data_IF_859554072123
#
_entry.id   IF_859554072123
#
_cell.length_a   1.000
_cell.length_b   1.000
_cell.length_c   1.000
_cell.angle_alpha   90.00
_cell.angle_beta   90.00
_cell.angle_gamma   90.00
#
_symmetry.space_group_name_H-M   'P 1'
#
loop_
_entity.id
_entity.type
_entity.pdbx_description
1 polymer ?
#
# COMPACT_ATOMS: atom_id res chain seq x y z
N UNK A 1 -34.62 5.77 -10.49
CA UNK A 1 -33.23 4.77 -11.57
C UNK A 1 -31.77 4.76 -10.89
N UNK A 2 -31.83 3.73 -10.26
CA UNK A 2 -30.36 3.28 -10.06
C UNK A 2 -29.63 3.40 -11.47
N UNK A 3 -28.48 4.16 -11.64
CA UNK A 3 -27.90 4.67 -12.52
C UNK A 3 -26.74 3.68 -12.38
N UNK A 4 -26.60 2.69 -13.38
CA UNK A 4 -25.51 1.58 -13.21
C UNK A 4 -24.26 2.08 -13.82
N UNK A 5 -23.46 2.55 -12.94
CA UNK A 5 -22.53 3.06 -13.32
C UNK A 5 -21.61 2.11 -14.22
N UNK A 6 -21.41 2.47 -15.57
CA UNK A 6 -20.42 1.39 -16.30
C UNK A 6 -18.94 1.41 -15.42
N UNK A 7 -18.44 0.54 -15.65
CA UNK A 7 -17.31 -0.07 -15.27
C UNK A 7 -16.13 0.66 -16.03
N UNK A 8 -15.10 1.90 -16.06
CA UNK A 8 -14.36 2.27 -17.12
C UNK A 8 -13.78 1.19 -17.77
N UNK A 9 -13.29 1.26 -18.58
CA UNK A 9 -12.20 0.33 -19.30
C UNK A 9 -10.91 0.34 -18.33
N UNK A 10 -10.48 1.54 -17.74
CA UNK A 10 -9.41 1.59 -16.74
C UNK A 10 -9.30 0.94 -15.58
N UNK A 11 -10.95 0.98 -15.01
CA UNK A 11 -10.95 0.25 -13.99
C UNK A 11 -10.75 -1.38 -14.21
N UNK A 12 -11.87 -1.38 -15.00
CA UNK A 12 -11.34 -3.18 -15.32
C UNK A 12 -9.74 -4.15 -15.83
N UNK A 13 -9.08 -2.76 -16.16
CA UNK A 13 -7.84 -3.41 -16.50
C UNK A 13 -7.25 -3.38 -15.09
N UNK A 14 -7.46 -2.27 -14.56
CA UNK A 14 -6.66 -2.09 -13.16
C UNK A 14 -7.36 -3.36 -12.18
N UNK A 15 -8.03 -3.54 -12.07
CA UNK A 15 -9.27 -5.09 -10.85
C UNK A 15 -8.33 -6.11 -11.83
N UNK A 16 -8.12 -6.33 -13.07
CA UNK A 16 -7.42 -7.55 -13.51
C UNK A 16 -5.90 -7.44 -12.69
N UNK A 17 -5.61 -6.53 -13.27
CA UNK A 17 -3.51 -6.70 -12.90
C UNK A 17 -3.78 -6.75 -11.24
N UNK A 18 -4.66 -6.22 -10.01
CA UNK A 18 -4.34 -6.23 -8.86
C UNK A 18 -5.49 -7.81 -8.74
N UNK A 19 -6.23 -8.91 -9.36
CA UNK A 19 -6.87 -9.95 -9.56
C UNK A 19 -5.10 -10.98 -9.61
N UNK A 20 -4.42 -10.15 -10.80
CA UNK A 20 -3.59 -11.03 -11.19
C UNK A 20 -2.17 -11.34 -9.95
N UNK A 21 -2.14 -9.82 -9.54
CA UNK A 21 -1.31 -9.64 -8.19
C UNK A 21 -1.58 -10.64 -7.10
N UNK A 22 -3.29 -10.83 -6.56
CA UNK A 22 -3.26 -11.50 -5.18
C UNK A 22 -2.88 -12.65 -5.60
N UNK A 23 -3.03 -13.74 -7.43
CA UNK A 23 -2.91 -15.09 -7.73
C UNK A 23 -1.38 -14.90 -7.97
N UNK A 24 -0.91 -14.18 -8.13
CA UNK A 24 0.49 -14.42 -7.89
C UNK A 24 0.90 -14.53 -6.71
N UNK A 25 0.63 -14.27 -5.27
CA UNK A 25 0.68 -14.11 -4.22
C UNK A 25 0.79 -15.87 -3.90
N UNK A 26 -0.68 -16.60 -4.49
CA UNK A 26 -0.99 -17.72 -3.92
C UNK A 26 0.05 -18.80 -4.75
N UNK A 27 0.31 -18.39 -5.90
CA UNK A 27 0.67 -19.15 -7.17
C UNK A 27 2.59 -19.11 -6.51
N UNK A 28 3.18 -18.32 -5.59
CA UNK A 28 4.17 -18.51 -5.11
C UNK A 28 4.55 -19.34 -3.86
N UNK A 29 3.24 -20.25 -3.51
CA UNK A 29 3.16 -21.16 -2.12
C UNK A 29 3.90 -22.42 -2.60
N UNK A 30 4.93 -22.96 -2.75
CA UNK A 30 5.17 -24.58 -3.08
C UNK A 30 3.88 -25.19 -2.99
N UNK A 31 3.79 -26.22 -3.53
CA UNK A 31 2.13 -27.29 -4.02
C UNK A 31 3.06 -28.19 -2.76
N UNK A 32 2.85 -28.56 -1.20
CA UNK A 32 3.45 -29.94 -0.70
C UNK A 32 3.59 -31.23 -0.64
N UNK A 33 4.85 -31.83 -0.85
CA UNK A 33 4.27 -32.80 -1.50
C UNK A 33 4.57 -34.12 0.12
N UNK A 34 4.38 -33.94 1.50
CA UNK A 34 4.20 -33.86 2.36
C UNK A 34 3.40 -33.86 3.54
N UNK A 35 3.27 -34.24 4.25
CA UNK A 35 2.39 -33.94 5.30
C UNK A 35 3.38 -32.26 6.17
N UNK A 36 4.31 -32.82 6.51
CA UNK A 36 5.33 -31.84 6.98
C UNK A 36 5.38 -30.59 6.49
N UNK A 37 5.36 -30.61 4.79
CA UNK A 37 5.55 -29.82 3.52
C UNK A 37 4.22 -28.79 3.66
N UNK A 38 3.11 -29.51 4.30
CA UNK A 38 1.58 -29.24 4.15
C UNK A 38 1.63 -28.55 5.52
N UNK A 39 2.36 -28.81 6.79
CA UNK A 39 1.63 -28.46 8.13
C UNK A 39 2.80 -27.11 7.26
N UNK A 40 4.01 -26.90 6.93
CA UNK A 40 4.48 -25.78 6.49
C UNK A 40 3.93 -24.78 6.14
N UNK A 41 3.02 -24.76 4.73
CA UNK A 41 2.10 -24.30 3.98
C UNK A 41 0.93 -23.60 5.48
N UNK A 42 0.79 -24.51 5.98
CA UNK A 42 -0.39 -23.68 7.20
C UNK A 42 0.09 -22.55 8.08
N UNK A 43 1.05 -23.26 8.46
CA UNK A 43 2.21 -21.88 9.34
C UNK A 43 2.48 -20.87 8.84
N UNK A 44 2.36 -20.78 7.18
CA UNK A 44 3.01 -19.74 6.54
C UNK A 44 2.04 -18.74 6.23
N UNK A 45 0.33 -19.38 6.39
CA UNK A 45 -0.88 -18.56 6.61
C UNK A 45 -0.45 -17.32 6.93
N UNK A 46 -0.53 -17.13 8.04
CA UNK A 46 -0.51 -15.71 8.39
C UNK A 46 0.43 -15.16 7.92
N UNK A 47 1.25 -14.78 7.43
CA UNK A 47 2.14 -14.17 6.62
C UNK A 47 1.41 -13.97 4.95
N UNK A 48 1.01 -14.36 4.49
CA UNK A 48 0.23 -14.92 3.25
C UNK A 48 -1.49 -14.15 3.09
N UNK A 49 -1.88 -14.08 4.78
CA UNK A 49 -2.66 -12.96 5.02
C UNK A 49 -2.63 -11.79 5.15
N UNK A 50 -1.75 -11.82 5.69
CA UNK A 50 -1.37 -10.20 5.89
C UNK A 50 -0.96 -9.51 4.45
N UNK A 51 -0.03 -10.67 3.88
CA UNK A 51 0.16 -9.75 2.26
C UNK A 51 -0.83 -9.86 1.43
N UNK A 52 -1.18 -10.53 1.93
CA UNK A 52 -3.11 -10.39 0.76
C UNK A 52 -4.14 -9.33 1.38
N UNK A 53 -4.16 -9.32 2.42
CA UNK A 53 -4.74 -7.88 3.17
C UNK A 53 -3.96 -6.53 3.32
N UNK A 54 -3.06 -6.47 2.80
CA UNK A 54 -2.43 -4.97 2.26
C UNK A 54 -2.66 -4.80 1.08
N UNK A 55 -2.83 -5.57 -0.25
CA UNK A 55 -2.43 -6.10 -1.23
C UNK A 55 -3.75 -5.37 -2.21
N UNK A 56 -5.09 -6.11 -0.98
CA UNK A 56 -6.70 -5.39 -1.08
C UNK A 56 -6.73 -4.72 -0.31
N UNK A 57 -6.18 -3.76 1.13
CA UNK A 57 -6.09 -2.20 1.49
C UNK A 57 -5.61 -1.19 -0.01
N UNK A 58 -4.61 -1.43 -1.02
CA UNK A 58 -3.92 -0.77 -1.86
C UNK A 58 -5.17 -0.67 -2.87
N UNK A 59 -5.68 -1.92 -3.59
CA UNK A 59 -6.79 -1.82 -4.51
C UNK A 59 -7.87 -1.59 -3.82
N UNK A 60 -8.38 -1.56 -2.99
CA UNK A 60 -9.71 -0.71 -2.17
C UNK A 60 -9.53 0.57 -2.54
N UNK A 61 -8.20 1.66 -1.88
CA UNK A 61 -8.25 2.82 -2.15
C UNK A 61 -7.81 3.40 -3.32
N UNK A 62 -7.05 2.40 -4.68
CA UNK A 62 -7.41 2.69 -5.89
C UNK A 62 -8.78 2.46 -6.13
N UNK A 63 -9.44 1.40 -5.94
CA UNK A 63 -11.14 1.25 -6.30
C UNK A 63 -11.83 2.51 -5.63
N UNK A 64 -11.75 3.29 -4.99
CA UNK A 64 -12.63 4.84 -4.31
C UNK A 64 -12.06 5.68 -4.84
N UNK A 65 -11.23 5.60 -5.14
CA UNK A 65 -10.62 6.50 -6.32
C UNK A 65 -11.02 7.05 -7.35
N UNK A 66 -10.79 5.77 -8.59
CA UNK A 66 -11.56 5.63 -9.88
C UNK A 66 -13.15 5.62 -9.36
N UNK A 67 -14.29 4.94 -8.51
CA UNK A 67 -15.03 5.11 -8.28
C UNK A 67 -15.59 6.81 -7.77
N UNK A 68 -15.16 7.09 -7.33
CA UNK A 68 -14.94 8.48 -6.29
C UNK A 68 -15.02 9.76 -7.85
N UNK A 69 -14.10 9.58 -8.53
CA UNK A 69 -13.38 10.87 -9.03
C UNK A 69 -13.72 10.71 -10.96
N UNK A 70 -14.05 9.57 -11.14
CA UNK A 70 -14.39 9.22 -12.54
C UNK A 70 -13.08 10.39 -13.64
N UNK A 71 -12.26 10.03 -13.78
CA UNK A 71 -11.21 10.70 -14.60
C UNK A 71 -10.82 10.05 -15.17
N UNK A 72 -10.67 10.37 -16.55
CA UNK A 72 -10.34 9.50 -17.48
C UNK A 72 -9.12 10.21 -18.39
N UNK A 73 -8.33 10.88 -17.90
CA UNK A 73 -6.97 11.75 -18.86
C UNK A 73 -5.92 10.65 -19.02
N UNK A 74 -5.06 11.38 -20.20
CA UNK A 74 -3.51 10.73 -20.44
C UNK A 74 -3.32 10.18 -19.45
N UNK A 75 -2.59 11.80 -18.66
CA UNK A 75 -1.55 11.35 -17.56
C UNK A 75 -2.44 10.87 -16.36
N UNK A 76 -3.69 10.87 -15.91
CA UNK A 76 -4.44 9.69 -14.73
C UNK A 76 -4.04 8.55 -15.23
N UNK A 77 -4.10 7.94 -16.51
CA UNK A 77 -3.70 6.64 -17.39
C UNK A 77 -2.48 6.25 -17.04
N UNK A 78 -1.36 7.25 -17.34
CA UNK A 78 0.08 6.82 -17.01
C UNK A 78 0.50 6.68 -15.94
N UNK A 79 0.03 7.31 -14.67
CA UNK A 79 0.21 7.29 -13.51
C UNK A 79 -0.50 6.09 -13.03
N UNK A 80 -1.63 5.31 -13.09
CA UNK A 80 -2.21 3.98 -12.60
C UNK A 80 -1.22 3.30 -12.98
N UNK A 81 -0.95 3.24 -14.59
CA UNK A 81 -0.05 1.71 -15.33
C UNK A 81 1.43 2.21 -14.53
N UNK A 82 1.57 3.33 -13.79
CA UNK A 82 2.87 3.25 -13.10
C UNK A 82 2.89 2.72 -11.46
N UNK A 83 1.55 2.88 -11.17
CA UNK A 83 1.17 2.17 -9.58
C UNK A 83 0.63 0.65 -9.79
N UNK A 84 0.48 0.43 -10.79
CA UNK A 84 -0.37 -0.84 -11.20
C UNK A 84 1.41 -2.20 -11.21
N UNK A 85 2.41 -1.56 -12.14
CA UNK A 85 3.91 -1.82 -12.48
C UNK A 85 4.38 -1.83 -11.26
N UNK A 86 4.26 -0.96 -10.28
CA UNK A 86 5.14 -1.07 -8.52
C UNK A 86 4.11 -2.12 -7.73
N UNK A 87 2.68 -1.71 -7.86
CA UNK A 87 2.57 -3.17 -7.11
C UNK A 87 2.46 -4.40 -7.59
N UNK A 88 2.90 -4.79 -8.92
CA UNK A 88 3.27 -6.14 -9.06
C UNK A 88 4.56 -6.70 -9.07
N UNK A 89 4.91 -5.83 -9.22
CA UNK A 89 6.76 -5.88 -8.70
C UNK A 89 6.89 -6.01 -7.29
N UNK A 90 6.02 -5.53 -6.28
CA UNK A 90 5.93 -5.52 -4.90
C UNK A 90 5.39 -6.46 -4.47
N UNK A 91 4.67 -7.40 -5.24
CA UNK A 91 3.77 -9.11 -4.59
C UNK A 91 5.20 -9.55 -3.86
N UNK A 92 6.25 -9.91 -4.28
CA UNK A 92 7.31 -10.82 -3.97
C UNK A 92 7.73 -10.49 -2.73
N UNK A 93 8.28 -9.21 -3.17
CA UNK A 93 9.07 -8.50 -1.64
C UNK A 93 8.05 -8.98 -0.57
N UNK A 94 6.96 -8.14 -0.77
CA UNK A 94 6.06 -8.06 0.14
C UNK A 94 5.24 -9.23 0.81
N UNK A 95 5.34 -10.80 0.83
CA UNK A 95 5.41 -11.61 1.09
C UNK A 95 6.50 -12.12 1.34
N UNK A 96 7.92 -11.74 1.15
CA UNK A 96 9.04 -11.94 2.22
C UNK A 96 9.39 -11.58 3.33
N UNK A 97 8.63 -10.10 3.06
CA UNK A 97 8.43 -8.93 4.48
C UNK A 97 7.96 -9.74 5.46
N UNK A 98 6.22 -10.05 4.89
CA UNK A 98 5.37 -10.64 6.18
C UNK A 98 5.99 -12.51 6.59
N UNK A 99 6.51 -12.70 5.26
CA UNK A 99 6.99 -14.36 6.38
C UNK A 99 8.37 -13.64 7.25
N UNK A 100 8.65 -12.77 7.09
CA UNK A 100 9.88 -12.61 8.25
C UNK A 100 9.45 -11.97 9.41
N UNK A 101 7.91 -10.97 9.41
CA UNK A 101 7.92 -11.03 10.53
C UNK A 101 6.58 -11.38 11.11
N UNK A 102 5.73 -12.48 10.84
CA UNK A 102 4.63 -12.84 11.21
C UNK A 102 4.40 -14.49 10.45
N UNK A 103 5.71 -14.93 9.86
CA UNK A 103 6.24 -16.01 9.82
C UNK A 103 6.42 -17.23 11.04
N UNK A 104 6.61 -18.70 10.76
CA UNK A 104 6.75 -19.67 12.02
C UNK A 104 8.31 -19.04 12.57
N UNK A 105 8.85 -18.57 12.06
CA UNK A 105 10.57 -17.77 12.62
C UNK A 105 10.19 -16.44 12.33
N UNK A 106 9.51 -15.68 12.61
CA UNK A 106 9.41 -14.12 12.54
C UNK A 106 9.66 -13.48 13.44
N UNK A 107 9.71 -12.39 13.73
CA UNK A 107 10.71 -11.88 14.21
C UNK A 107 9.77 -11.36 15.49
N UNK A 108 8.33 -10.97 15.18
CA UNK A 108 7.43 -10.88 16.05
C UNK A 108 6.96 -11.86 17.31
N UNK A 109 7.46 -13.54 16.80
CA UNK A 109 7.61 -13.92 17.94
C UNK A 109 9.10 -14.26 18.43
N UNK A 110 10.18 -13.75 18.42
CA UNK A 110 10.84 -13.45 19.13
C UNK A 110 11.95 -14.52 17.96
N UNK A 111 11.48 -14.66 16.55
CA UNK A 111 12.20 -15.76 15.91
C UNK A 111 13.75 -14.80 15.05
N UNK A 112 14.54 -15.78 14.67
CA UNK A 112 15.38 -15.06 14.14
C UNK A 112 15.24 -15.48 12.14
N UNK A 113 14.81 -14.38 11.44
CA UNK A 113 14.91 -14.83 9.82
C UNK A 113 15.94 -15.45 9.63
N UNK A 114 16.33 -17.17 9.33
CA UNK A 114 17.61 -17.46 8.55
C UNK A 114 17.53 -17.21 7.41
N UNK A 115 16.93 -16.58 6.34
CA UNK A 115 16.93 -16.29 5.24
C UNK A 115 17.80 -15.15 4.83
N UNK A 116 18.19 -13.82 5.67
CA UNK A 116 18.55 -12.92 5.58
C UNK A 116 19.62 -12.96 6.80
N UNK A 117 20.37 -12.45 6.47
CA UNK A 117 22.05 -11.78 7.62
C UNK A 117 21.33 -10.70 7.89
N UNK A 118 22.51 -10.14 8.51
CA UNK A 118 22.67 -8.77 9.43
C UNK A 118 22.86 -8.06 8.82
N UNK A 119 23.68 -8.15 7.69
CA UNK A 119 24.65 -7.29 6.60
C UNK A 119 23.60 -7.15 5.61
N UNK A 120 22.59 -7.42 5.03
CA UNK A 120 21.81 -7.38 4.37
C UNK A 120 20.10 -6.96 4.51
N UNK A 121 19.86 -6.92 6.31
CA UNK A 121 18.72 -6.63 6.21
C UNK A 121 18.73 -4.86 6.00
N UNK A 122 19.84 -3.86 6.29
CA UNK A 122 19.60 -2.64 5.78
C UNK A 122 18.77 -2.54 4.48
N UNK A 123 19.67 -3.41 3.35
CA UNK A 123 19.54 -3.08 1.93
C UNK A 123 17.84 -3.61 1.52
N UNK A 124 17.91 -4.39 2.58
CA UNK A 124 16.28 -5.08 2.19
C UNK A 124 15.26 -4.06 2.88
N UNK A 125 15.07 -3.33 4.25
CA UNK A 125 14.66 -2.71 4.37
C UNK A 125 14.71 -1.10 3.58
N UNK A 126 15.59 -1.01 3.27
CA UNK A 126 15.45 0.31 1.97
C UNK A 126 14.53 -0.05 0.86
N UNK A 127 14.49 -1.45 0.38
CA UNK A 127 14.01 -2.05 -0.73
C UNK A 127 12.41 -1.73 -0.98
N UNK A 128 12.28 -2.11 0.41
CA UNK A 128 10.88 -2.26 1.23
C UNK A 128 10.61 -0.15 1.63
N UNK A 129 11.10 0.12 1.74
CA UNK A 129 11.18 1.24 1.89
C UNK A 129 10.52 2.74 1.05
N UNK A 130 12.09 1.72 -0.35
CA UNK A 130 11.74 2.51 -1.53
C UNK A 130 10.07 2.24 -2.27
N UNK A 131 9.92 1.18 -1.95
CA UNK A 131 8.02 1.13 -2.97
C UNK A 131 7.26 0.78 -2.37
N UNK A 132 6.62 1.22 -0.88
CA UNK A 132 6.05 1.46 -0.29
C UNK A 132 6.04 3.08 -0.54
N UNK A 133 7.33 4.15 -0.29
CA UNK A 133 7.15 5.28 -0.80
C UNK A 133 6.63 5.18 -2.14
N UNK A 134 7.29 4.56 -3.00
CA UNK A 134 7.15 4.93 -4.89
C UNK A 134 5.01 4.66 -5.08
N UNK A 135 4.54 3.10 -4.14
CA UNK A 135 3.33 3.43 -4.13
C UNK A 135 1.65 4.59 -3.42
N UNK A 136 2.81 5.01 -2.40
CA UNK A 136 2.01 6.30 -1.61
C UNK A 136 2.33 7.69 -2.71
N UNK A 137 3.51 7.64 -3.09
CA UNK A 137 4.03 8.85 -3.67
C UNK A 137 2.96 9.24 -4.74
N UNK A 138 2.56 7.54 -5.69
CA UNK A 138 2.15 7.46 -6.73
C UNK A 138 0.05 7.65 -6.73
N UNK A 139 0.02 7.04 -5.60
CA UNK A 139 -1.14 7.55 -5.03
C UNK A 139 -1.85 9.30 -5.13
N UNK A 140 -0.62 9.70 -4.09
CA UNK A 140 -0.83 10.98 -3.63
C UNK A 140 -0.71 12.29 -5.21
N UNK A 141 0.14 11.69 -5.90
CA UNK A 141 0.04 12.22 -6.91
C UNK A 141 -1.26 12.02 -7.84
N UNK A 142 -2.07 11.15 -8.17
CA UNK A 142 -3.03 10.56 -8.50
C UNK A 142 -4.18 11.77 -8.18
N UNK A 143 -4.28 11.91 -6.41
CA UNK A 143 -4.93 12.74 -5.95
C UNK A 143 -4.89 14.12 -6.12
N UNK A 144 -3.25 14.27 -6.33
CA UNK A 144 -2.99 15.65 -6.92
C UNK A 144 -3.76 16.12 -8.37
N UNK A 145 -3.57 15.74 -9.36
CA UNK A 145 -4.01 15.28 -10.19
C UNK A 145 -5.46 15.90 -10.69
N UNK A 146 -5.82 14.61 -9.91
CA UNK A 146 -7.55 14.86 -9.70
C UNK A 146 -8.54 16.39 -9.34
N UNK A 147 -7.12 16.61 -8.19
CA UNK A 147 -7.62 17.85 -7.97
C UNK A 147 -7.42 19.16 -8.72
N UNK A 148 -6.34 18.87 -9.11
CA UNK A 148 -6.50 20.10 -10.39
C UNK A 148 -7.04 20.09 -11.13
N UNK A 149 -7.94 18.83 -12.26
CA UNK A 149 -8.89 18.27 -12.98
C UNK A 149 -10.24 18.80 -12.49
N UNK A 150 -10.24 18.04 -11.76
CA UNK A 150 -11.98 18.76 -11.10
C UNK A 150 -11.98 20.32 -10.63
N UNK A 151 -10.83 20.95 -10.03
CA UNK A 151 -11.02 22.37 -9.36
C UNK A 151 -11.24 23.11 -10.80
N UNK A 152 -11.04 23.02 -11.63
CA UNK A 152 -11.87 23.76 -13.48
C UNK A 152 -12.44 23.28 -13.72
N UNK A 153 -13.06 22.13 -13.72
CA UNK A 153 -14.50 21.34 -14.28
C UNK A 153 -14.96 20.82 -13.35
N UNK A 154 -15.14 20.65 -12.48
CA UNK A 154 -16.26 20.24 -11.37
C UNK A 154 -16.99 21.69 -11.03
N UNK A 155 -18.72 21.07 -11.29
CA UNK A 155 -19.77 22.18 -11.15
C UNK A 155 -19.94 22.44 -9.26
N UNK A 156 -19.07 22.02 -8.51
CA UNK A 156 -18.97 22.33 -7.20
C UNK A 156 -19.89 20.62 -6.79
N UNK A 157 -19.63 19.95 -7.47
CA UNK A 157 -20.85 18.66 -7.45
C UNK A 157 -19.56 17.30 -6.17
N UNK A 158 -18.37 18.28 -6.24
CA UNK A 158 -17.41 17.12 -5.72
C UNK A 158 -16.75 17.97 -4.64
N UNK A 159 -16.64 17.10 -3.89
CA UNK A 159 -16.02 17.53 -2.19
C UNK A 159 -14.16 17.54 -2.32
N UNK A 160 -13.62 18.60 -2.79
CA UNK A 160 -12.45 18.64 -3.16
C UNK A 160 -11.58 19.12 -1.93
N UNK A 161 -12.25 19.05 -0.89
CA UNK A 161 -11.66 19.06 0.61
C UNK A 161 -11.61 17.31 1.09
N UNK A 162 -12.04 16.75 0.56
CA UNK A 162 -12.02 14.87 0.43
C UNK A 162 -10.38 14.58 -0.35
N UNK A 163 -10.95 15.50 -1.57
CA UNK A 163 -9.09 15.16 -2.33
C UNK A 163 -8.06 15.67 -1.02
N UNK A 164 -7.96 16.70 -0.79
CA UNK A 164 -7.06 17.32 -0.16
C UNK A 164 -6.81 16.34 1.31
N UNK A 165 -7.65 15.49 1.90
CA UNK A 165 -7.41 14.92 2.88
C UNK A 165 -6.71 13.61 2.78
N UNK A 166 -6.97 12.67 1.45
CA UNK A 166 -6.63 11.81 1.12
C UNK A 166 -5.11 11.55 0.47
N UNK A 167 -5.09 13.48 0.07
CA UNK A 167 -3.95 13.24 -0.61
C UNK A 167 -2.56 13.62 0.89
N UNK A 168 -3.26 14.29 1.89
CA UNK A 168 -2.09 14.59 3.01
C UNK A 168 -2.14 13.00 3.70
N UNK A 169 -3.18 12.27 3.84
CA UNK A 169 -2.63 11.13 4.28
C UNK A 169 -1.42 10.67 3.75
N UNK A 170 -1.71 10.08 2.43
CA UNK A 170 -0.89 9.71 1.44
C UNK A 170 0.68 10.40 1.61
N UNK A 171 0.99 11.36 1.87
CA UNK A 171 2.43 12.19 2.11
C UNK A 171 2.64 11.85 3.38
N UNK A 172 1.65 11.74 4.56
CA UNK A 172 2.12 11.65 6.02
C UNK A 172 3.02 9.90 5.57
N UNK A 173 2.44 9.05 4.68
CA UNK A 173 2.53 7.88 4.79
C UNK A 173 3.71 7.60 3.84
N UNK A 174 4.06 8.79 2.57
CA UNK A 174 5.62 8.76 2.23
C UNK A 174 6.80 8.95 3.40
N UNK A 175 6.33 10.53 4.20
CA UNK A 175 7.40 10.74 5.42
C UNK A 175 7.84 9.37 5.81
N UNK A 176 7.01 8.55 6.72
CA UNK A 176 6.83 7.49 7.27
C UNK A 176 7.93 6.46 6.41
N UNK A 177 7.53 6.13 5.46
CA UNK A 177 8.34 5.73 4.42
C UNK A 177 10.00 5.79 4.38
N UNK A 178 10.48 7.45 3.85
CA UNK A 178 11.38 7.93 3.77
C UNK A 178 12.35 8.23 5.01
N UNK A 179 11.78 7.78 6.13
CA UNK A 179 11.99 7.56 7.67
C UNK A 179 12.69 6.47 7.54
N UNK A 180 11.88 5.27 7.43
CA UNK A 180 12.14 3.94 7.52
C UNK A 180 13.76 4.04 6.47
N UNK A 181 13.63 4.34 5.29
CA UNK A 181 14.73 4.19 4.49
C UNK A 181 15.59 4.77 4.63
N UNK A 182 16.02 6.23 5.57
CA UNK A 182 16.57 6.92 6.62
C UNK A 182 17.34 6.06 7.35
N UNK A 183 16.76 5.50 8.35
CA UNK A 183 16.89 4.65 9.53
C UNK A 183 17.83 3.14 9.28
N UNK A 184 17.01 2.94 7.88
CA UNK A 184 18.32 1.85 7.41
C UNK A 184 19.18 1.74 7.26
N UNK A 185 19.59 3.45 7.11
CA UNK A 185 21.25 3.48 6.21
C UNK A 185 21.90 3.56 7.75
N UNK A 186 21.38 3.94 9.07
CA UNK A 186 22.11 4.23 10.05
C UNK A 186 23.33 3.25 9.99
N UNK A 187 24.23 3.42 10.42
CA UNK A 187 25.42 2.01 10.70
C UNK A 187 25.47 1.60 12.58
N UNK A 188 23.99 0.88 12.79
CA UNK A 188 24.33 0.81 13.91
C UNK A 188 22.81 -0.48 13.81
N UNK A 189 23.54 -1.58 14.38
CA UNK A 189 22.88 -3.00 14.56
C UNK A 189 21.37 -2.70 14.92
N UNK A 190 20.51 -1.98 15.76
CA UNK A 190 19.20 -1.27 16.36
C UNK A 190 18.58 -0.79 15.16
N UNK A 191 19.23 -0.16 13.78
CA UNK A 191 18.96 0.70 13.16
C UNK A 191 17.89 0.20 12.12
N UNK A 192 18.14 -1.62 11.55
CA UNK A 192 17.37 -1.86 10.63
C UNK A 192 16.03 -2.39 11.30
N UNK A 193 16.26 -2.48 12.44
CA UNK A 193 15.10 -2.97 13.28
C UNK A 193 13.65 -1.81 13.72
N UNK A 194 14.65 -0.97 14.20
CA UNK A 194 13.89 0.23 13.95
C UNK A 194 13.15 0.84 12.90
N UNK A 195 13.88 0.88 12.39
CA UNK A 195 13.34 1.60 10.60
C UNK A 195 11.73 0.51 9.93
N UNK A 196 12.16 -1.01 10.14
CA UNK A 196 10.48 -1.81 10.30
C UNK A 196 9.63 -1.26 11.22
N UNK A 197 9.98 -0.78 12.55
CA UNK A 197 8.78 0.05 13.80
C UNK A 197 8.37 0.99 13.50
N UNK A 198 8.94 2.02 12.32
CA UNK A 198 8.35 3.16 11.50
C UNK A 198 7.25 2.67 11.00
N UNK A 199 6.75 1.80 10.75
CA UNK A 199 5.66 1.48 10.01
C UNK A 199 4.39 0.85 10.89
N UNK A 200 4.77 0.93 11.87
CA UNK A 200 3.52 0.99 13.09
C UNK A 200 3.25 2.15 13.44
N UNK A 201 3.61 2.93 13.33
CA UNK A 201 3.18 4.25 13.36
C UNK A 201 2.46 4.48 11.94
N UNK A 202 2.20 3.56 11.24
CA UNK A 202 0.87 3.68 9.85
C UNK A 202 -0.45 4.50 10.40
N UNK A 203 -0.91 3.39 11.54
CA UNK A 203 -1.88 3.63 12.29
C UNK A 203 -2.27 4.83 13.18
N UNK A 204 -1.58 5.07 14.24
CA UNK A 204 -1.71 6.38 14.70
C UNK A 204 -1.53 7.70 14.25
N UNK A 205 -0.48 7.22 12.99
CA UNK A 205 -0.74 8.79 12.20
C UNK A 205 -1.47 9.02 11.18
N UNK A 206 -2.51 8.02 10.54
CA UNK A 206 -3.72 8.02 9.93
C UNK A 206 -4.66 8.69 10.92
N UNK A 207 -4.75 7.94 12.00
CA UNK A 207 -5.93 8.39 12.85
C UNK A 207 -5.37 10.03 13.89
N UNK A 208 -5.04 10.36 14.22
CA UNK A 208 -4.03 11.23 14.33
C UNK A 208 -4.49 12.59 13.26
N UNK A 209 -3.73 12.30 11.70
CA UNK A 209 -4.23 12.81 10.67
C UNK A 209 -5.62 13.37 10.30
N UNK A 210 -6.35 12.46 10.35
CA UNK A 210 -7.95 12.30 10.43
C UNK A 210 -8.46 12.94 11.22
N UNK A 211 -8.12 13.05 12.25
CA UNK A 211 -8.88 13.93 13.99
C UNK A 211 -8.55 15.11 13.48
N UNK A 212 -7.34 15.68 13.01
CA UNK A 212 -6.89 17.31 13.13
C UNK A 212 -7.15 17.71 11.58
N UNK A 213 -7.60 16.98 10.20
CA UNK A 213 -8.41 17.35 8.96
C UNK A 213 -9.10 17.12 8.59
N UNK A 214 -10.04 16.09 9.64
CA UNK A 214 -11.37 16.06 9.03
C UNK A 214 -12.30 16.72 8.89
N UNK A 215 -13.03 17.36 7.96
CA UNK A 215 -14.07 18.47 8.44
C UNK A 215 -14.96 18.14 9.30
N UNK A 216 -14.95 19.38 10.45
CA UNK A 216 -15.80 19.31 11.39
C UNK A 216 -17.53 19.46 10.70
N UNK A 217 -18.57 18.45 11.29
CA UNK A 217 -19.63 18.39 10.84
C UNK A 217 -20.63 19.80 11.44
N UNK A 218 -20.63 20.83 10.93
CA UNK A 218 -20.83 22.00 11.13
C UNK A 218 -20.73 23.24 9.84
N UNK A 219 -19.21 23.35 8.91
CA UNK A 219 -18.60 24.25 8.39
C UNK A 219 -19.86 24.54 7.11
N UNK A 220 -20.82 24.04 6.77
CA UNK A 220 -21.65 24.24 5.44
C UNK A 220 -22.94 24.61 5.59
N UNK A 221 -23.30 25.18 6.75
CA UNK A 221 -24.33 25.90 7.22
C UNK A 221 -24.27 27.38 8.02
N UNK A 222 -23.18 28.02 7.29
CA UNK A 222 -23.20 29.49 7.34
C UNK A 222 -23.56 29.63 5.99
#
# INVERSE_FOLDING_TARGET
MTVSRDVTRIEAFSDAVFGFALTLLVVSLEVPRTYDDMMGTVRALPAFAASFAILLLIWQEHHNFFRRYGIHDGVTIWMNGLLLFVVLFYVFPLKFLMTMLVGPHGVMFGGRPEAVTGEQMPSLMSMYGIGFVAVFLLLAALHWRARRFLRVESDGSVDLQQLDVHLGACLVYVVIGLSSVALARVPAIWAPAAAGFTYALIGPAHFVYHRFMAPRPGSSAV
#
